data_IF_784962049684
#
_entry.id   IF_784962049684
#
_cell.length_a   1.000
_cell.length_b   1.000
_cell.length_c   1.000
_cell.angle_alpha   90.00
_cell.angle_beta   90.00
_cell.angle_gamma   90.00
#
_symmetry.space_group_name_H-M   'P 1'
#
loop_
_entity.id
_entity.type
_entity.pdbx_description
1 polymer ?
#
# COMPACT_ATOMS: atom_id res chain seq x y z
N UNK A 1 63.99 -2.32 -39.88
CA UNK A 1 64.21 -3.44 -38.69
C UNK A 1 63.30 -3.60 -38.21
N UNK A 2 63.17 -5.08 -37.58
CA UNK A 2 62.21 -5.44 -36.77
C UNK A 2 62.30 -5.76 -35.03
N UNK A 3 63.32 -4.79 -34.77
CA UNK A 3 63.34 -4.26 -33.84
C UNK A 3 64.41 -2.96 -33.11
N UNK A 4 63.22 -1.92 -32.15
CA UNK A 4 63.59 -0.91 -31.68
C UNK A 4 64.55 -1.01 -30.40
N UNK A 5 65.48 0.00 -29.91
CA UNK A 5 66.32 0.03 -28.55
C UNK A 5 64.71 0.74 -27.55
N UNK A 6 64.76 -0.35 -26.55
CA UNK A 6 63.60 -0.33 -25.76
C UNK A 6 62.82 -1.42 -25.65
N UNK A 7 62.47 -2.19 -26.90
CA UNK A 7 61.78 -3.12 -27.08
C UNK A 7 61.86 -4.44 -26.05
N UNK A 8 60.78 -5.04 -25.60
CA UNK A 8 61.33 -6.41 -24.63
C UNK A 8 61.01 -7.59 -25.59
N UNK A 9 62.27 -7.81 -25.53
CA UNK A 9 62.52 -9.67 -26.69
C UNK A 9 62.75 -10.81 -25.59
N UNK A 10 62.35 -11.86 -26.35
CA UNK A 10 62.56 -13.32 -25.99
C UNK A 10 63.80 -13.55 -25.98
N UNK A 11 64.90 -14.46 -25.85
CA UNK A 11 65.66 -14.64 -26.00
C UNK A 11 64.95 -15.78 -26.39
N UNK A 12 65.39 -17.03 -27.43
CA UNK A 12 65.15 -18.32 -27.98
C UNK A 12 65.47 -19.23 -27.31
N UNK A 13 67.07 -18.96 -27.09
CA UNK A 13 68.30 -20.05 -26.37
C UNK A 13 67.88 -20.21 -25.07
N UNK A 14 67.80 -18.91 -23.85
CA UNK A 14 67.60 -19.25 -22.60
C UNK A 14 66.04 -19.08 -22.28
N UNK A 15 65.27 -18.78 -23.30
CA UNK A 15 63.71 -18.37 -22.98
C UNK A 15 63.57 -17.56 -21.85
N UNK A 16 64.38 -16.59 -21.60
CA UNK A 16 64.31 -15.44 -20.37
C UNK A 16 64.29 -13.89 -21.23
N UNK A 17 63.07 -12.97 -20.80
CA UNK A 17 63.02 -11.91 -21.22
C UNK A 17 63.95 -10.53 -21.48
N UNK A 18 64.56 -9.89 -22.20
CA UNK A 18 65.57 -8.97 -21.74
C UNK A 18 65.05 -7.90 -22.76
N UNK A 19 65.53 -6.70 -22.32
CA UNK A 19 65.30 -4.96 -23.09
C UNK A 19 66.31 -4.93 -23.87
N UNK A 20 66.54 -4.35 -25.22
CA UNK A 20 67.40 -4.09 -26.19
C UNK A 20 67.96 -2.60 -25.91
N UNK A 21 69.16 -2.65 -25.25
CA UNK A 21 69.94 -1.78 -24.78
C UNK A 21 70.76 -0.59 -26.04
N UNK A 22 71.47 -1.59 -27.08
CA UNK A 22 71.82 -0.80 -27.99
C UNK A 22 71.74 -1.82 -29.57
N UNK A 23 72.05 -1.15 -30.59
CA UNK A 23 71.95 -1.71 -31.45
C UNK A 23 73.39 -1.77 -32.06
N UNK A 24 73.70 -3.09 -32.25
CA UNK A 24 75.60 -2.90 -33.09
C UNK A 24 75.63 -2.84 -34.10
N UNK A 25 74.61 -3.32 -34.98
CA UNK A 25 74.94 -3.54 -36.55
C UNK A 25 73.44 -4.16 -37.06
N UNK A 26 73.39 -4.56 -38.44
CA UNK A 26 72.12 -5.01 -38.30
C UNK A 26 71.81 -6.47 -38.36
N UNK A 27 72.90 -7.13 -37.97
CA UNK A 27 72.39 -8.81 -37.51
C UNK A 27 72.75 -8.93 -35.84
N UNK A 28 73.23 -7.86 -34.74
CA UNK A 28 73.43 -8.26 -33.65
C UNK A 28 72.67 -7.35 -32.80
N UNK A 29 72.40 -7.50 -31.47
CA UNK A 29 71.66 -6.31 -30.49
C UNK A 29 72.38 -6.51 -29.11
N UNK A 30 72.87 -5.20 -28.48
CA UNK A 30 72.82 -5.56 -26.81
C UNK A 30 71.23 -5.50 -26.48
N UNK A 31 71.47 -6.79 -25.47
CA UNK A 31 70.10 -6.87 -24.31
C UNK A 31 70.84 -6.92 -23.20
N UNK A 32 69.51 -6.44 -22.68
CA UNK A 32 69.87 -6.28 -20.67
C UNK A 32 68.91 -7.52 -20.02
N UNK A 33 69.34 -8.44 -19.67
CA UNK A 33 68.58 -9.68 -18.82
C UNK A 33 69.10 -9.35 -17.53
N UNK A 34 67.63 -8.71 -16.59
CA UNK A 34 68.19 -8.75 -15.36
C UNK A 34 69.60 -8.05 -14.81
N UNK A 35 69.74 -6.79 -15.68
CA UNK A 35 71.29 -6.20 -15.03
C UNK A 35 72.36 -6.59 -15.83
N UNK A 36 72.40 -7.90 -16.87
CA UNK A 36 74.01 -8.13 -17.27
C UNK A 36 73.55 -8.39 -18.80
N UNK A 37 74.25 -7.39 -19.45
CA UNK A 37 74.30 -6.47 -20.70
C UNK A 37 75.27 -7.55 -21.51
N UNK A 38 74.28 -8.38 -22.95
CA UNK A 38 75.52 -9.04 -23.25
C UNK A 38 74.52 -8.94 -25.27
N UNK A 39 75.76 -9.22 -26.35
CA UNK A 39 75.57 -8.92 -27.47
C UNK A 39 74.67 -10.37 -28.17
N UNK A 40 73.88 -10.37 -28.73
CA UNK A 40 72.61 -11.22 -29.58
C UNK A 40 72.69 -11.49 -30.77
N UNK A 41 72.34 -11.93 -31.56
CA UNK A 41 71.84 -12.17 -32.92
C UNK A 41 70.46 -12.11 -32.69
N UNK A 42 69.86 -11.47 -33.91
CA UNK A 42 68.85 -10.76 -34.01
C UNK A 42 67.81 -12.10 -34.52
N UNK A 43 68.20 -12.92 -35.25
CA UNK A 43 67.74 -14.76 -35.40
C UNK A 43 67.76 -15.24 -33.60
N UNK A 44 68.11 -15.14 -32.63
CA UNK A 44 68.03 -15.82 -31.51
C UNK A 44 67.31 -15.15 -30.82
N UNK A 45 66.29 -13.73 -31.41
CA UNK A 45 65.43 -13.01 -30.51
C UNK A 45 63.93 -13.03 -30.99
N UNK A 46 62.77 -13.01 -30.13
CA UNK A 46 61.84 -13.10 -30.56
C UNK A 46 60.69 -11.86 -29.84
N UNK A 47 59.54 -11.80 -29.88
CA UNK A 47 59.13 -10.77 -29.26
C UNK A 47 57.77 -11.85 -28.27
N UNK A 48 57.85 -11.20 -26.81
CA UNK A 48 57.25 -12.14 -26.14
C UNK A 48 55.70 -12.15 -26.25
N UNK A 49 54.77 -11.93 -27.02
CA UNK A 49 53.87 -11.36 -27.39
C UNK A 49 53.12 -13.53 -27.65
N UNK A 50 53.58 -14.45 -27.94
CA UNK A 50 53.56 -15.75 -27.83
C UNK A 50 53.07 -16.43 -26.52
N UNK A 51 54.31 -16.43 -25.45
CA UNK A 51 54.89 -16.69 -24.28
C UNK A 51 53.66 -15.69 -23.23
N UNK A 52 53.32 -14.49 -23.18
CA UNK A 52 52.65 -13.74 -22.40
C UNK A 52 50.70 -13.91 -22.89
N UNK A 53 50.88 -14.70 -24.38
CA UNK A 53 49.59 -14.96 -24.78
C UNK A 53 49.43 -16.65 -24.16
N UNK A 54 50.10 -17.51 -24.02
CA UNK A 54 50.20 -18.68 -23.68
C UNK A 54 50.31 -19.63 -22.37
N UNK A 55 50.95 -18.15 -21.22
CA UNK A 55 51.73 -18.99 -20.01
C UNK A 55 51.05 -18.20 -18.98
N UNK A 56 50.35 -17.19 -19.21
CA UNK A 56 49.13 -16.26 -18.00
C UNK A 56 47.99 -16.34 -17.95
N UNK A 57 47.39 -16.92 -18.01
CA UNK A 57 45.89 -17.30 -16.84
C UNK A 57 46.40 -18.19 -16.13
N UNK A 58 47.60 -17.63 -15.05
CA UNK A 58 47.42 -18.84 -13.81
C UNK A 58 46.62 -18.56 -13.35
N UNK A 59 45.57 -19.76 -13.11
CA UNK A 59 44.43 -20.28 -12.41
C UNK A 59 43.67 -18.90 -11.90
N UNK A 60 42.97 -18.17 -12.74
CA UNK A 60 41.47 -17.42 -12.19
C UNK A 60 40.91 -18.81 -11.75
N UNK A 61 41.21 -18.70 -10.01
CA UNK A 61 40.67 -19.61 -9.12
C UNK A 61 38.72 -19.86 -10.17
N UNK A 62 38.50 -20.96 -10.01
CA UNK A 62 37.58 -21.64 -11.05
C UNK A 62 36.09 -21.00 -9.84
N UNK A 63 35.39 -19.99 -10.44
CA UNK A 63 34.35 -19.12 -9.60
C UNK A 63 33.46 -20.63 -9.66
N UNK A 64 33.77 -20.96 -8.31
CA UNK A 64 32.85 -22.46 -7.73
C UNK A 64 31.25 -21.78 -8.70
N UNK A 65 30.89 -22.42 -9.09
CA UNK A 65 29.61 -22.76 -9.76
C UNK A 65 29.06 -22.63 -8.94
N UNK A 66 28.35 -21.47 -7.96
CA UNK A 66 27.31 -22.18 -7.14
C UNK A 66 25.91 -22.77 -7.65
N UNK A 67 25.27 -23.53 -8.19
CA UNK A 67 24.04 -23.58 -8.36
C UNK A 67 23.05 -22.35 -7.69
N UNK A 68 22.55 -21.71 -8.29
CA UNK A 68 21.40 -20.81 -8.07
C UNK A 68 20.89 -20.68 -6.44
N UNK A 69 20.13 -22.07 -6.40
CA UNK A 69 19.65 -22.18 -4.93
C UNK A 69 20.63 -22.35 -3.33
N UNK A 70 21.88 -22.02 -3.63
CA UNK A 70 23.07 -21.75 -3.03
C UNK A 70 24.05 -21.20 -2.85
N UNK A 71 23.14 -19.31 -3.36
CA UNK A 71 24.11 -18.55 -2.84
C UNK A 71 23.05 -17.95 -2.04
N UNK A 72 24.56 -17.54 -0.84
CA UNK A 72 23.91 -17.10 0.59
C UNK A 72 23.17 -15.38 0.20
N UNK A 73 21.29 -15.78 0.63
CA UNK A 73 20.99 -14.78 0.69
C UNK A 73 21.63 -13.50 1.41
N UNK A 74 22.13 -12.23 0.59
CA UNK A 74 22.98 -11.25 1.33
C UNK A 74 21.75 -10.76 2.41
N UNK A 75 22.59 -11.19 3.65
CA UNK A 75 21.95 -10.62 4.79
C UNK A 75 22.15 -8.81 4.59
N UNK A 76 20.80 -8.19 4.00
CA UNK A 76 20.91 -6.99 4.09
C UNK A 76 21.23 -6.47 5.48
N UNK A 77 22.01 -6.26 6.08
CA UNK A 77 22.05 -5.08 7.52
C UNK A 77 20.56 -4.20 7.41
N UNK A 78 19.51 -4.20 8.13
CA UNK A 78 18.48 -3.61 8.04
C UNK A 78 18.86 -1.94 8.04
N UNK A 79 19.10 -1.62 7.21
CA UNK A 79 19.39 0.36 7.10
C UNK A 79 18.57 0.56 7.74
N UNK A 80 18.29 1.48 8.73
CA UNK A 80 17.36 2.01 9.22
C UNK A 80 16.94 3.29 8.68
N UNK A 81 16.52 2.54 7.47
CA UNK A 81 15.19 4.04 6.93
C UNK A 81 14.73 4.76 7.55
N UNK A 82 14.44 6.03 7.52
CA UNK A 82 14.01 7.17 8.15
C UNK A 82 12.35 6.96 7.92
N UNK A 83 11.12 6.51 9.50
CA UNK A 83 10.14 6.26 9.21
C UNK A 83 9.28 8.23 8.93
N UNK A 84 8.81 8.23 7.65
CA UNK A 84 7.82 8.81 7.33
C UNK A 84 6.18 8.49 7.65
N UNK A 85 5.29 7.87 7.81
CA UNK A 85 4.65 7.16 7.87
C UNK A 85 3.58 6.72 6.82
N UNK A 86 2.17 6.46 6.50
CA UNK A 86 1.71 6.18 5.24
C UNK A 86 1.33 7.24 4.92
N UNK A 87 1.54 7.67 3.28
CA UNK A 87 1.24 8.09 2.25
C UNK A 87 0.18 8.17 1.03
N UNK A 88 -0.38 9.21 0.29
CA UNK A 88 -0.69 8.79 -1.10
C UNK A 88 -0.05 9.39 -1.44
N UNK A 89 0.23 9.03 -2.81
CA UNK A 89 0.42 9.85 -3.66
C UNK A 89 -0.05 9.84 -5.13
N UNK A 90 -0.01 10.42 -5.95
CA UNK A 90 -0.47 10.80 -7.36
C UNK A 90 0.63 11.53 -8.25
N UNK A 91 0.78 10.63 -9.09
CA UNK A 91 1.40 10.36 -10.58
C UNK A 91 0.44 10.89 -11.72
N UNK A 92 0.39 12.53 -11.92
CA UNK A 92 -0.02 13.10 -13.20
C UNK A 92 0.09 12.21 -14.71
N UNK A 93 -0.24 11.82 -15.45
CA UNK A 93 -0.20 11.50 -16.62
C UNK A 93 -0.90 12.31 -17.63
N UNK A 94 0.08 12.96 -18.39
CA UNK A 94 -0.38 14.73 -19.86
C UNK A 94 -0.42 13.43 -20.67
N UNK A 95 -1.62 13.96 -21.58
CA UNK A 95 -1.69 13.84 -23.03
C UNK A 95 -0.79 15.23 -23.57
N UNK A 96 -0.02 14.50 -24.27
CA UNK A 96 1.34 15.02 -24.95
C UNK A 96 0.88 15.02 -26.94
N UNK A 97 -0.32 15.02 -27.03
CA UNK A 97 -1.29 14.88 -28.39
C UNK A 97 -1.67 16.04 -28.79
N UNK A 98 -1.58 17.29 -27.78
CA UNK A 98 -2.00 18.87 -27.48
C UNK A 98 -1.02 19.59 -27.60
N UNK A 99 -0.47 21.30 -27.92
CA UNK A 99 0.64 21.79 -27.85
C UNK A 99 0.72 21.95 -26.23
N UNK A 100 -0.40 22.18 -25.32
CA UNK A 100 -0.69 22.22 -24.24
C UNK A 100 -0.88 21.33 -23.10
N UNK A 101 0.04 20.74 -22.64
CA UNK A 101 -0.42 19.07 -21.92
C UNK A 101 -1.08 19.47 -21.44
N UNK A 102 -2.03 18.36 -21.20
CA UNK A 102 -3.18 18.61 -19.87
C UNK A 102 -3.16 17.00 -19.17
N UNK A 103 -3.74 17.18 -17.85
CA UNK A 103 -3.60 15.96 -17.35
C UNK A 103 -4.50 15.39 -17.85
N UNK A 104 -4.37 13.90 -17.99
CA UNK A 104 -5.56 13.03 -18.47
C UNK A 104 -5.90 12.17 -17.24
N UNK A 105 -5.05 11.27 -16.70
CA UNK A 105 -5.27 10.25 -16.26
C UNK A 105 -4.04 10.49 -14.14
N UNK A 106 -4.36 10.36 -12.85
CA UNK A 106 -4.01 10.29 -11.98
C UNK A 106 -3.54 8.72 -11.54
N UNK A 107 -2.41 8.39 -11.70
CA UNK A 107 -1.95 6.99 -11.39
C UNK A 107 -1.98 7.28 -9.82
N UNK A 108 -2.96 6.47 -8.65
CA UNK A 108 -2.50 6.52 -7.16
C UNK A 108 -1.90 5.72 -6.62
N UNK A 109 -0.91 5.90 -5.75
CA UNK A 109 0.12 5.08 -5.09
C UNK A 109 -0.61 5.12 -3.60
N UNK A 110 -0.32 4.29 -2.86
CA UNK A 110 -0.58 4.02 -1.38
C UNK A 110 1.25 3.98 -1.18
N UNK A 111 1.88 4.61 -0.39
CA UNK A 111 2.94 4.33 0.23
C UNK A 111 3.30 4.57 1.96
N UNK A 112 3.94 3.07 1.86
CA UNK A 112 4.36 2.81 3.00
C UNK A 112 5.61 3.27 3.87
N UNK A 113 5.91 4.49 4.33
CA UNK A 113 7.52 4.49 4.35
C UNK A 113 7.81 4.31 6.17
N UNK A 114 6.89 3.17 6.71
CA UNK A 114 7.01 2.43 8.32
C UNK A 114 7.62 1.57 8.00
N UNK A 115 8.40 0.87 9.32
CA UNK A 115 8.57 -0.49 9.37
C UNK A 115 7.50 -1.83 9.75
N UNK A 116 6.23 -0.87 9.96
CA UNK A 116 5.12 -2.05 10.42
C UNK A 116 4.06 -2.49 8.83
N UNK A 117 3.71 -3.43 8.88
CA UNK A 117 3.08 -4.48 7.78
C UNK A 117 1.17 -3.73 8.11
N UNK A 118 0.29 -3.42 7.47
CA UNK A 118 -0.91 -3.24 7.54
C UNK A 118 -1.85 -3.75 7.09
N UNK A 119 -2.71 -4.12 7.70
CA UNK A 119 -3.87 -4.31 5.81
C UNK A 119 -4.33 -3.01 5.97
N UNK A 120 -4.90 -3.03 4.62
CA UNK A 120 -6.08 -1.65 4.25
C UNK A 120 -7.34 -2.01 3.45
N UNK A 121 -8.49 -1.39 4.28
CA UNK A 121 -9.76 -1.02 3.00
C UNK A 121 -9.24 -0.19 2.56
N UNK A 122 -9.08 0.30 1.17
CA UNK A 122 -9.56 1.17 0.38
C UNK A 122 -11.22 1.34 -0.53
N UNK A 123 -11.37 2.74 -0.35
CA UNK A 123 -13.47 2.92 -0.85
C UNK A 123 -12.82 4.38 -1.30
N UNK A 124 -13.01 4.27 -2.80
CA UNK A 124 -13.06 5.57 -3.74
C UNK A 124 -14.65 5.89 -3.46
N UNK A 125 -15.23 7.70 -3.54
CA UNK A 125 -16.35 7.79 -3.37
C UNK A 125 -16.22 8.90 -4.15
N UNK A 126 -17.01 8.77 -5.10
CA UNK A 126 -17.23 9.97 -6.49
C UNK A 126 -18.65 10.78 -5.90
N UNK A 127 -18.95 11.55 -5.46
CA UNK A 127 -20.43 12.56 -5.81
C UNK A 127 -20.82 11.18 -4.81
N UNK A 128 -20.37 10.99 -3.33
CA UNK A 128 -21.09 9.94 -2.41
C UNK A 128 -21.53 8.47 -3.25
N UNK A 129 -21.14 8.28 -4.76
CA UNK A 129 -20.94 6.83 -5.36
C UNK A 129 -20.08 6.06 -4.50
N UNK A 130 -20.18 4.83 -4.46
CA UNK A 130 -19.01 3.90 -4.37
C UNK A 130 -17.95 3.79 -5.61
N UNK A 131 -17.03 4.37 -6.34
CA UNK A 131 -16.62 4.26 -7.32
C UNK A 131 -15.76 2.72 -7.58
N UNK A 132 -14.91 2.70 -6.42
CA UNK A 132 -13.88 1.67 -6.06
C UNK A 132 -13.56 1.36 -4.59
N UNK A 133 -13.68 -0.01 -4.42
CA UNK A 133 -13.59 -0.74 -3.33
C UNK A 133 -12.30 -1.79 -3.67
N UNK A 134 -10.63 -1.81 -2.93
CA UNK A 134 -9.87 -2.33 -3.03
C UNK A 134 -9.21 -3.11 -0.64
N UNK A 135 -9.70 -4.77 -1.30
CA UNK A 135 -8.69 -4.96 0.15
C UNK A 135 -7.43 -5.57 -0.27
N UNK A 136 -6.64 -5.04 0.74
CA UNK A 136 -5.20 -5.93 0.35
C UNK A 136 -4.26 -5.55 1.35
N UNK A 137 -2.93 -6.08 1.58
CA UNK A 137 -2.09 -6.05 2.33
C UNK A 137 -0.83 -4.81 2.33
N UNK A 138 0.02 -4.18 2.39
CA UNK A 138 0.34 -2.47 3.02
C UNK A 138 1.91 -3.20 3.78
N UNK A 139 2.94 -3.86 2.67
CA UNK A 139 4.04 -4.24 3.67
C UNK A 139 5.04 -2.62 3.72
N UNK A 140 5.90 -3.17 4.97
CA UNK A 140 6.66 -2.08 5.10
C UNK A 140 7.73 -1.76 4.38
N UNK A 141 7.51 -0.11 4.03
CA UNK A 141 8.48 0.36 3.03
C UNK A 141 8.23 -0.51 1.37
N UNK A 142 6.72 -0.55 1.16
CA UNK A 142 6.57 -0.69 -0.11
C UNK A 142 5.77 0.57 -0.55
N UNK A 143 5.62 0.57 -1.54
CA UNK A 143 4.30 1.32 -2.42
C UNK A 143 3.39 -0.09 -3.24
N UNK A 144 2.05 0.55 -2.96
CA UNK A 144 0.84 -0.13 -3.68
C UNK A 144 0.31 0.44 -4.91
N UNK A 145 0.28 0.48 -5.75
CA UNK A 145 -0.66 0.95 -7.03
C UNK A 145 -2.51 0.59 -6.64
N UNK A 146 -2.86 1.43 -6.42
CA UNK A 146 -4.30 1.97 -6.31
C UNK A 146 -5.09 1.76 -7.48
N UNK A 147 -5.25 2.68 -8.17
CA UNK A 147 -5.88 2.80 -9.56
C UNK A 147 -5.60 3.98 -10.73
N UNK A 148 -5.88 4.05 -11.38
CA UNK A 148 -5.62 5.26 -12.36
C UNK A 148 -7.26 5.86 -12.49
N UNK A 149 -7.18 7.26 -11.78
CA UNK A 149 -8.64 7.87 -11.63
C UNK A 149 -8.11 8.92 -12.92
N UNK A 150 -9.61 9.06 -13.96
CA UNK A 150 -9.58 10.60 -14.66
C UNK A 150 -8.89 11.35 -13.96
N UNK A 151 -8.31 12.42 -14.79
CA UNK A 151 -8.39 14.51 -14.19
C UNK A 151 -10.20 14.73 -14.08
N UNK A 152 -10.82 14.56 -15.15
CA UNK A 152 -12.28 15.00 -14.90
C UNK A 152 -13.08 14.82 -13.84
N UNK A 153 -12.68 13.44 -13.14
CA UNK A 153 -13.70 12.76 -11.86
C UNK A 153 -12.93 13.94 -10.59
N UNK A 154 -12.03 14.32 -10.90
CA UNK A 154 -11.64 15.21 -9.47
C UNK A 154 -13.04 16.68 -9.14
N UNK A 155 -13.83 16.80 -10.44
CA UNK A 155 -15.11 17.37 -10.24
C UNK A 155 -15.86 16.75 -9.89
N UNK A 156 -15.96 15.26 -9.24
CA UNK A 156 -17.29 14.62 -8.54
C UNK A 156 -16.56 14.74 -7.03
N UNK A 157 -16.09 15.33 -6.31
CA UNK A 157 -15.65 15.60 -5.02
C UNK A 157 -15.19 14.18 -4.61
N UNK A 158 -13.79 13.89 -4.93
CA UNK A 158 -13.58 12.52 -4.31
C UNK A 158 -13.28 12.45 -3.20
N UNK A 159 -13.78 11.36 -2.42
CA UNK A 159 -13.25 10.91 -1.05
C UNK A 159 -12.91 9.83 -1.07
N UNK A 160 -11.70 9.72 -0.42
CA UNK A 160 -10.73 8.84 -0.64
C UNK A 160 -11.01 7.99 1.30
N UNK A 161 -11.36 7.15 1.28
CA UNK A 161 -11.36 6.44 2.60
C UNK A 161 -10.57 4.87 2.82
N UNK A 162 -10.11 5.21 3.72
CA UNK A 162 -9.09 4.18 4.34
C UNK A 162 -9.51 3.76 5.93
N UNK A 163 -9.25 2.46 5.89
CA UNK A 163 -9.38 1.56 7.18
C UNK A 163 -8.13 0.47 7.18
N UNK A 164 -7.19 1.09 8.31
CA UNK A 164 -5.89 0.23 8.31
C UNK A 164 -6.35 -0.32 9.39
N UNK A 165 -5.78 -1.83 9.44
CA UNK A 165 -5.61 -2.67 11.00
C UNK A 165 -4.08 -2.94 10.65
N UNK A 166 -3.60 -3.58 11.50
CA UNK A 166 -2.46 -4.24 11.65
C UNK A 166 -2.73 -5.34 11.48
N UNK A 167 -1.30 -6.29 11.49
CA UNK A 167 -1.08 -7.79 10.31
C UNK A 167 -0.44 -8.88 11.54
N UNK A 168 -0.11 -7.69 12.45
CA UNK A 168 0.33 -8.43 13.83
C UNK A 168 -0.72 -7.23 14.91
N UNK A 169 -1.49 -8.11 15.70
CA UNK A 169 -2.19 -7.45 16.71
C UNK A 169 -1.86 -7.11 17.53
N UNK A 170 -1.38 -5.30 17.99
CA UNK A 170 -1.00 -5.54 19.04
C UNK A 170 -2.16 -4.73 20.36
N UNK A 171 -1.98 -5.64 21.60
CA UNK A 171 -3.24 -4.73 22.39
C UNK A 171 -3.00 -3.44 22.72
N UNK A 172 -1.71 -2.99 22.66
CA UNK A 172 -1.63 -1.27 23.00
C UNK A 172 -2.00 -0.95 21.98
N UNK A 173 -2.57 -0.77 20.27
CA UNK A 173 -2.93 -0.16 19.44
C UNK A 173 -4.05 -0.30 18.78
N UNK A 174 -4.88 0.48 18.40
CA UNK A 174 -6.07 0.86 17.66
C UNK A 174 -6.68 -0.73 17.02
N UNK A 175 -7.39 -1.31 16.84
CA UNK A 175 -7.87 -2.45 16.35
C UNK A 175 -7.80 -2.09 14.73
N UNK A 176 -8.53 -0.89 14.38
CA UNK A 176 -8.93 -0.32 12.93
C UNK A 176 -8.81 1.32 13.48
N UNK A 177 -8.19 1.87 12.26
CA UNK A 177 -7.41 3.43 12.20
C UNK A 177 -8.68 3.52 10.39
N UNK A 178 -9.42 4.37 10.74
CA UNK A 178 -9.97 5.42 9.33
C UNK A 178 -9.26 6.64 9.15
N UNK A 179 -8.94 6.83 8.03
CA UNK A 179 -8.42 7.71 7.62
C UNK A 179 -8.92 8.14 6.01
N UNK A 180 -9.92 9.22 6.34
CA UNK A 180 -10.68 9.30 5.24
C UNK A 180 -9.52 11.41 4.35
N UNK A 181 -9.84 11.24 2.95
CA UNK A 181 -9.11 12.25 2.36
C UNK A 181 -9.74 12.90 1.50
N UNK A 182 -10.08 13.85 1.73
CA UNK A 182 -11.29 14.47 0.55
C UNK A 182 -10.31 16.24 -0.29
N UNK A 183 -9.69 15.90 -1.12
CA UNK A 183 -8.88 17.23 -1.86
C UNK A 183 -9.91 17.82 -2.23
N UNK A 184 -9.72 18.93 -2.31
CA UNK A 184 -10.85 19.87 -3.12
C UNK A 184 -9.92 20.47 -4.04
N UNK A 185 -10.38 20.32 -5.14
CA UNK A 185 -10.09 20.52 -6.65
C UNK A 185 -8.76 21.66 -6.93
N UNK A 186 -9.52 22.61 -5.94
CA UNK A 186 -8.36 23.74 -5.98
C UNK A 186 -6.89 23.68 -5.12
N UNK A 187 -7.18 22.91 -4.40
CA UNK A 187 -5.95 22.48 -3.27
C UNK A 187 -5.11 21.97 -4.38
N UNK A 188 -5.70 20.58 -4.74
CA UNK A 188 -5.04 20.01 -5.83
C UNK A 188 -4.42 20.38 -6.69
N UNK A 189 -4.96 21.67 -7.88
CA UNK A 189 -4.04 21.97 -8.98
C UNK A 189 -3.19 22.82 -8.59
N UNK A 190 -3.21 23.46 -7.03
CA UNK A 190 -2.37 23.89 -6.39
C UNK A 190 -0.87 22.73 -6.24
N UNK A 191 -1.16 21.98 -5.67
CA UNK A 191 -0.36 21.09 -5.76
C UNK A 191 0.32 20.48 -6.71
N UNK A 192 -0.08 20.26 -7.34
CA UNK A 192 0.12 19.95 -9.26
C UNK A 192 1.18 21.43 -9.45
N UNK A 193 0.79 22.27 -9.41
CA UNK A 193 1.78 23.13 -10.07
C UNK A 193 2.90 23.82 -8.79
N UNK A 194 2.76 23.35 -7.55
CA UNK A 194 4.02 23.11 -6.44
C UNK A 194 5.27 22.08 -6.87
N UNK A 195 4.56 21.00 -7.18
CA UNK A 195 5.03 19.86 -7.75
C UNK A 195 6.00 20.07 -9.15
N UNK A 196 5.09 20.76 -9.97
CA UNK A 196 5.85 20.86 -11.60
C UNK A 196 7.11 22.27 -11.16
N UNK A 197 7.36 23.40 -10.27
CA UNK A 197 7.88 24.44 -9.77
C UNK A 197 8.79 23.59 -9.07
N UNK A 198 9.35 22.69 -8.63
CA UNK A 198 10.14 21.98 -7.51
C UNK A 198 10.32 20.30 -8.69
N UNK A 199 9.97 20.19 -9.68
CA UNK A 199 10.59 19.43 -11.08
C UNK A 199 10.59 18.03 -9.57
N UNK A 200 9.11 17.61 -9.44
CA UNK A 200 9.49 16.64 -8.79
C UNK A 200 8.15 15.82 -9.51
N UNK A 201 8.25 14.58 -9.86
CA UNK A 201 7.07 13.55 -10.37
C UNK A 201 5.85 13.50 -10.05
N UNK A 202 5.78 13.48 -8.36
CA UNK A 202 4.56 13.22 -7.78
C UNK A 202 4.05 14.01 -6.48
N UNK A 203 3.29 13.93 -6.37
CA UNK A 203 3.30 14.69 -5.10
C UNK A 203 2.30 13.85 -4.10
N UNK A 204 2.56 13.71 -2.83
CA UNK A 204 1.99 13.08 -1.75
C UNK A 204 0.66 13.65 -0.68
N UNK A 205 -0.20 13.55 0.22
CA UNK A 205 -0.99 13.20 1.43
C UNK A 205 -0.62 12.62 2.18
N UNK A 206 0.10 12.84 3.41
CA UNK A 206 0.18 12.48 4.28
C UNK A 206 -0.63 11.77 4.93
N UNK A 207 -1.26 10.44 4.73
CA UNK A 207 -2.53 9.96 5.89
C UNK A 207 -2.17 9.44 7.33
N UNK A 208 -1.23 9.39 7.75
CA UNK A 208 -0.34 9.59 9.61
C UNK A 208 1.13 8.78 9.46
N UNK A 209 1.57 9.70 10.17
CA UNK A 209 2.52 9.16 10.73
C UNK A 209 3.15 7.94 11.57
N UNK A 210 2.11 7.98 12.29
CA UNK A 210 2.10 6.75 13.41
C UNK A 210 0.89 6.35 13.51
N UNK A 211 0.67 5.11 13.50
CA UNK A 211 -0.22 4.07 13.89
C UNK A 211 -0.52 4.66 15.26
N UNK A 212 -2.36 4.87 15.42
CA UNK A 212 -2.63 5.48 17.10
C UNK A 212 -2.39 4.05 17.44
N UNK A 213 -2.21 4.84 19.24
CA UNK A 213 -2.69 3.98 20.31
C UNK A 213 -3.82 3.35 20.60
N UNK A 214 -4.17 2.52 21.04
CA UNK A 214 -5.68 2.32 21.58
C UNK A 214 -5.88 3.27 22.97
N UNK A 215 -6.75 4.17 23.13
CA UNK A 215 -7.29 4.75 23.51
C UNK A 215 -7.85 4.00 25.28
N UNK A 216 -7.79 3.56 26.29
CA UNK A 216 -8.40 3.22 27.15
C UNK A 216 -9.35 3.42 27.42
N UNK A 217 -10.71 3.15 27.10
CA UNK A 217 -12.03 3.33 27.60
C UNK A 217 -11.70 3.45 28.58
N UNK A 218 -12.12 4.56 29.53
CA UNK A 218 -12.69 4.78 31.07
C UNK A 218 -12.86 3.04 31.38
N UNK A 219 -12.56 2.61 32.44
CA UNK A 219 -13.27 1.73 33.19
C UNK A 219 -14.56 2.41 34.11
N UNK A 220 -15.81 1.90 33.42
CA UNK A 220 -16.92 2.50 34.25
C UNK A 220 -16.93 1.33 35.26
N UNK A 221 -16.40 1.21 36.36
CA UNK A 221 -16.74 0.46 37.32
C UNK A 221 -17.80 1.20 37.96
N UNK A 222 -19.03 0.27 37.28
CA UNK A 222 -20.54 0.19 37.66
C UNK A 222 -20.42 -1.02 38.90
N UNK A 223 -20.33 -0.32 40.17
CA UNK A 223 -20.44 -0.47 41.37
C UNK A 223 -21.73 -1.62 41.70
N UNK A 224 -22.06 -2.82 41.08
CA UNK A 224 -22.66 -3.64 41.16
C UNK A 224 -23.25 -4.01 42.20
N UNK A 225 -24.32 -3.81 43.31
CA UNK A 225 -24.87 -4.38 44.82
C UNK A 225 -25.26 -5.62 44.69
N UNK A 226 -23.76 -6.49 45.57
CA UNK A 226 -23.92 -7.88 45.81
C UNK A 226 -25.18 -8.32 45.88
N UNK A 227 -26.08 -9.18 44.73
CA UNK A 227 -26.98 -10.15 45.11
C UNK A 227 -26.60 -11.44 45.22
N UNK A 228 -26.62 -11.80 46.80
CA UNK A 228 -26.26 -13.08 47.19
C UNK A 228 -27.69 -13.92 46.55
N UNK A 229 -28.13 -14.18 45.68
CA UNK A 229 -29.18 -15.21 44.93
C UNK A 229 -28.08 -16.09 44.43
N UNK A 230 -28.41 -17.37 44.39
CA UNK A 230 -27.61 -18.85 43.73
C UNK A 230 -28.62 -18.41 42.03
N UNK A 231 -28.51 -17.54 41.14
CA UNK A 231 -28.93 -17.42 39.62
C UNK A 231 -28.09 -18.62 39.14
N UNK A 232 -28.65 -20.02 38.40
CA UNK A 232 -28.05 -20.57 37.51
C UNK A 232 -28.14 -20.00 36.43
N UNK A 233 -26.58 -19.74 36.04
CA UNK A 233 -26.63 -18.88 34.55
C UNK A 233 -26.95 -19.96 33.78
N UNK A 234 -28.08 -20.31 32.65
CA UNK A 234 -27.97 -20.72 31.57
C UNK A 234 -27.05 -20.32 30.64
N UNK A 235 -26.10 -21.02 30.21
CA UNK A 235 -25.63 -20.25 29.39
C UNK A 235 -25.44 -19.81 28.33
N UNK A 236 -25.95 -18.64 28.15
CA UNK A 236 -26.29 -17.42 26.80
C UNK A 236 -24.89 -17.73 26.14
N UNK A 237 -25.00 -18.20 25.06
CA UNK A 237 -24.01 -18.18 23.90
C UNK A 237 -23.28 -16.84 24.03
N UNK A 238 -21.91 -17.07 24.04
CA UNK A 238 -21.54 -15.81 23.62
C UNK A 238 -21.85 -15.44 22.03
N UNK A 239 -23.04 -13.96 22.05
CA UNK A 239 -22.71 -13.96 21.06
C UNK A 239 -21.31 -12.79 20.61
N UNK A 240 -20.78 -13.60 19.24
CA UNK A 240 -19.75 -12.90 18.83
C UNK A 240 -19.75 -11.32 18.48
N UNK A 241 -18.67 -10.67 18.76
CA UNK A 241 -18.77 -9.56 18.47
C UNK A 241 -19.08 -9.16 17.13
N UNK A 242 -20.17 -8.93 16.80
CA UNK A 242 -20.67 -8.56 15.48
C UNK A 242 -19.84 -7.18 15.52
N UNK A 243 -19.32 -7.12 14.00
CA UNK A 243 -18.78 -5.86 13.11
C UNK A 243 -19.95 -5.19 13.18
N UNK A 244 -19.92 -3.44 13.16
CA UNK A 244 -20.83 -2.80 13.13
C UNK A 244 -21.57 -3.00 12.21
N UNK A 245 -22.69 -3.44 12.10
CA UNK A 245 -23.80 -4.07 10.99
C UNK A 245 -23.87 -2.55 10.29
N UNK A 246 -23.55 -2.36 9.05
CA UNK A 246 -23.71 -0.94 8.21
C UNK A 246 -24.71 -1.22 7.37
N UNK A 247 -25.74 -2.75 7.93
CA UNK A 247 -26.74 -2.94 6.85
C UNK A 247 -27.43 -3.37 8.23
N UNK A 248 -29.44 -3.45 7.87
CA UNK A 248 -29.96 -3.69 8.80
C UNK A 248 -31.50 -4.17 8.12
N UNK A 249 -31.58 -5.48 7.79
CA UNK A 249 -32.87 -5.96 7.46
C UNK A 249 -34.22 -6.06 8.46
N UNK A 250 -35.11 -5.02 8.08
CA UNK A 250 -36.65 -4.96 8.58
C UNK A 250 -37.43 -6.00 8.18
N UNK A 251 -37.01 -6.53 7.34
CA UNK A 251 -38.05 -7.71 6.81
C UNK A 251 -38.72 -8.76 8.22
N UNK A 252 -39.89 -8.96 8.30
CA UNK A 252 -40.28 -9.43 9.67
C UNK A 252 -39.75 -11.26 9.54
N UNK A 253 -40.01 -11.83 8.63
CA UNK A 253 -39.02 -12.81 8.06
C UNK A 253 -37.77 -13.35 8.44
N UNK A 254 -36.88 -11.55 9.03
CA UNK A 254 -35.86 -11.66 9.42
C UNK A 254 -35.72 -11.62 10.82
N UNK A 255 -36.67 -11.28 11.78
CA UNK A 255 -36.90 -10.61 12.88
C UNK A 255 -37.68 -11.87 14.01
N UNK A 256 -38.76 -12.22 13.14
CA UNK A 256 -39.03 -13.38 14.01
C UNK A 256 -39.60 -14.79 13.44
N UNK A 257 -39.30 -15.83 13.69
CA UNK A 257 -39.60 -17.22 13.06
C UNK A 257 -41.61 -17.52 13.36
N UNK A 258 -41.67 -16.25 13.94
CA UNK A 258 -43.54 -17.45 13.89
C UNK A 258 -44.47 -16.07 13.83
N UNK A 259 -44.33 -15.04 12.41
CA UNK A 259 -44.78 -14.06 11.56
C UNK A 259 -46.06 -14.30 11.38
N UNK A 260 -46.60 -15.57 10.95
CA UNK A 260 -48.16 -16.43 10.39
C UNK A 260 -48.93 -15.66 11.27
N UNK A 261 -48.96 -15.38 12.37
CA UNK A 261 -50.00 -15.18 13.56
C UNK A 261 -49.90 -13.58 13.67
N UNK A 262 -49.20 -12.76 13.33
CA UNK A 262 -49.02 -11.59 13.81
C UNK A 262 -50.48 -10.58 12.85
N UNK A 263 -50.81 -9.67 13.52
CA UNK A 263 -51.12 -8.75 12.40
C UNK A 263 -50.29 -7.76 11.94
N UNK A 264 -50.98 -7.24 10.72
CA UNK A 264 -50.24 -5.84 10.21
C UNK A 264 -49.41 -4.88 11.17
N UNK A 265 -50.23 -4.77 12.11
CA UNK A 265 -49.80 -3.53 13.40
C UNK A 265 -48.71 -4.23 14.17
N UNK A 266 -49.01 -5.31 14.65
CA UNK A 266 -47.64 -6.10 15.26
C UNK A 266 -46.50 -6.29 14.96
N UNK A 267 -46.98 -6.36 13.50
CA UNK A 267 -45.31 -6.74 12.10
C UNK A 267 -44.65 -5.71 12.52
N UNK A 268 -45.86 -4.28 12.37
CA UNK A 268 -45.13 -3.21 11.80
C UNK A 268 -44.40 -2.52 13.30
N UNK A 269 -44.93 -2.96 14.66
CA UNK A 269 -44.42 -2.47 15.79
C UNK A 269 -42.53 -3.10 16.43
N UNK A 270 -42.90 -4.63 15.56
CA UNK A 270 -41.68 -5.80 15.99
C UNK A 270 -40.64 -4.60 15.13
N UNK A 271 -40.84 -4.41 13.58
CA UNK A 271 -40.12 -4.09 12.72
C UNK A 271 -39.26 -2.25 13.49
N UNK A 272 -40.33 -1.63 14.00
CA UNK A 272 -40.21 -0.13 14.14
C UNK A 272 -39.38 -0.46 15.76
N UNK A 273 -39.56 -1.21 16.19
CA UNK A 273 -38.97 -1.71 17.91
C UNK A 273 -37.50 -1.95 17.48
N UNK A 274 -37.16 -2.74 16.40
CA UNK A 274 -35.56 -3.43 15.56
C UNK A 274 -35.04 -2.34 15.29
N UNK A 275 -35.67 -1.11 14.21
CA UNK A 275 -34.81 -0.23 13.58
C UNK A 275 -34.90 0.98 14.96
N UNK A 276 -35.48 1.03 15.65
CA UNK A 276 -34.81 1.95 16.86
C UNK A 276 -33.76 1.31 17.71
N UNK A 277 -34.08 0.06 18.22
CA UNK A 277 -32.59 -0.37 18.95
C UNK A 277 -31.40 -0.50 17.96
N UNK A 278 -31.17 -0.80 16.55
CA UNK A 278 -30.05 -0.35 15.56
C UNK A 278 -30.04 0.83 15.38
N UNK A 279 -30.77 2.29 15.32
CA UNK A 279 -30.29 3.55 15.24
C UNK A 279 -29.86 3.31 16.68
N UNK A 280 -30.09 3.45 18.14
CA UNK A 280 -29.66 3.63 19.39
C UNK A 280 -28.36 3.00 19.45
N UNK A 281 -27.81 2.05 18.83
CA UNK A 281 -26.84 1.16 18.72
C UNK A 281 -26.03 1.62 17.56
N UNK A 282 -26.15 2.66 16.44
CA UNK A 282 -24.77 3.39 15.59
C UNK A 282 -25.08 4.25 16.11
N UNK A 283 -25.58 5.07 16.90
CA UNK A 283 -25.58 6.36 17.55
C UNK A 283 -24.38 6.05 18.61
N UNK A 284 -24.41 4.96 19.69
CA UNK A 284 -23.80 5.05 20.53
C UNK A 284 -22.42 4.16 19.96
N UNK A 285 -22.32 3.79 19.05
CA UNK A 285 -20.73 3.46 18.41
C UNK A 285 -20.43 4.55 17.73
N UNK A 286 -21.15 5.66 17.49
CA UNK A 286 -20.35 6.82 16.43
C UNK A 286 -20.42 6.53 14.96
N UNK A 287 -21.77 5.67 14.66
CA UNK A 287 -20.83 4.71 13.24
C UNK A 287 -21.24 5.93 12.05
N UNK A 288 -20.48 5.54 10.84
CA UNK A 288 -20.52 6.76 10.27
C UNK A 288 -22.23 6.98 8.95
N UNK A 289 -22.73 5.74 8.85
CA UNK A 289 -23.92 5.74 8.17
C UNK A 289 -24.47 4.29 8.51
N UNK A 290 -25.57 3.98 8.46
CA UNK A 290 -26.66 2.83 8.51
C UNK A 290 -27.16 2.78 7.15
N UNK A 291 -27.61 1.82 6.51
CA UNK A 291 -28.66 0.91 5.52
C UNK A 291 -29.72 0.08 6.15
N UNK A 292 -30.89 0.97 5.90
CA UNK A 292 -32.11 0.41 6.50
C UNK A 292 -32.99 -0.86 5.39
N UNK A 293 -33.22 -1.88 5.23
CA UNK A 293 -34.13 -2.23 4.13
C UNK A 293 -35.31 -2.47 5.09
N UNK A 294 -36.57 -1.59 4.49
CA UNK A 294 -37.52 -1.55 4.30
C UNK A 294 -38.40 -2.46 3.71
N UNK A 295 -38.59 -2.86 2.42
CA UNK A 295 -38.84 -3.06 1.54
C UNK A 295 -39.75 -2.25 0.63
N UNK A 296 -39.81 -2.60 -0.58
CA UNK A 296 -40.69 -2.00 -1.67
C UNK A 296 -42.05 -2.05 -1.64
N UNK A 297 -42.80 -2.43 -0.05
CA UNK A 297 -44.51 -2.13 -0.20
C UNK A 297 -44.65 -1.46 -0.40
N UNK A 298 -46.06 -1.25 0.54
CA UNK A 298 -46.61 0.15 0.53
C UNK A 298 -46.36 1.40 0.71
N UNK A 299 -45.11 1.05 1.55
CA UNK A 299 -44.30 2.27 1.75
C UNK A 299 -44.96 2.81 3.14
N UNK A 300 -45.69 1.96 3.96
CA UNK A 300 -45.55 2.34 5.35
C UNK A 300 -44.80 2.40 6.67
N UNK A 301 -43.70 1.32 6.18
CA UNK A 301 -42.59 1.37 6.86
C UNK A 301 -41.65 2.08 6.70
N UNK A 302 -41.36 2.26 5.94
CA UNK A 302 -40.44 3.40 5.25
C UNK A 302 -40.81 4.98 5.96
N UNK A 303 -42.07 5.45 5.59
CA UNK A 303 -42.93 6.55 6.30
C UNK A 303 -42.59 6.90 7.46
N UNK A 304 -43.09 5.68 8.45
CA UNK A 304 -42.67 5.96 9.74
C UNK A 304 -41.54 5.79 10.21
N UNK A 305 -39.96 4.89 9.47
CA UNK A 305 -39.14 5.06 9.61
C UNK A 305 -38.13 6.40 9.31
N UNK A 306 -38.31 7.41 8.21
CA UNK A 306 -38.44 8.43 7.75
C UNK A 306 -39.17 9.31 8.81
N UNK A 307 -40.40 9.33 9.34
CA UNK A 307 -40.65 10.46 10.20
C UNK A 307 -40.04 9.90 11.96
N UNK A 308 -39.47 8.72 11.92
CA UNK A 308 -38.60 8.70 13.04
C UNK A 308 -36.85 9.13 12.97
N UNK A 309 -36.61 9.74 12.05
CA UNK A 309 -35.28 10.07 11.64
C UNK A 309 -35.44 11.41 11.83
N UNK A 310 -36.03 12.27 11.06
CA UNK A 310 -36.32 13.36 11.29
C UNK A 310 -36.13 14.44 12.64
N UNK A 311 -36.84 13.29 13.70
CA UNK A 311 -36.78 14.05 15.26
C UNK A 311 -35.51 13.29 15.64
N UNK A 312 -34.63 12.95 15.12
CA UNK A 312 -33.67 12.39 15.80
C UNK A 312 -32.21 12.66 15.63
N UNK A 313 -31.65 14.11 16.77
CA UNK A 313 -30.92 14.97 16.80
C UNK A 313 -29.60 14.61 15.91
N UNK A 314 -28.83 13.79 15.65
CA UNK A 314 -27.65 12.71 15.64
C UNK A 314 -27.62 12.24 13.99
N UNK A 315 -29.03 12.74 13.79
CA UNK A 315 -29.07 11.91 11.74
C UNK A 315 -28.90 13.90 11.00
N UNK A 316 -27.82 13.72 10.28
CA UNK A 316 -27.43 14.99 9.59
C UNK A 316 -28.37 14.85 8.36
N UNK A 317 -28.58 13.66 7.63
CA UNK A 317 -29.26 13.53 6.46
C UNK A 317 -29.78 11.95 6.22
N UNK A 318 -30.93 11.65 5.45
CA UNK A 318 -30.99 10.30 4.99
C UNK A 318 -32.02 10.30 3.43
N UNK A 319 -31.14 9.39 2.56
CA UNK A 319 -32.21 9.32 1.39
C UNK A 319 -32.27 7.95 1.15
N UNK A 320 -33.46 7.80 0.37
CA UNK A 320 -33.76 6.39 -0.38
C UNK A 320 -34.08 6.87 -1.91
N UNK A 321 -33.02 6.19 -1.94
CA UNK A 321 -32.05 6.25 -3.66
C UNK A 321 -32.39 4.83 -4.63
N UNK A 322 -32.34 4.64 -5.43
CA UNK A 322 -32.21 3.11 -6.03
C UNK A 322 -30.80 2.45 -5.78
N UNK A 323 -30.83 1.59 -5.15
CA UNK A 323 -29.73 0.50 -5.10
C UNK A 323 -29.88 -0.86 -5.85
N UNK A 324 -28.88 -1.06 -6.68
CA UNK A 324 -28.80 -2.03 -7.14
C UNK A 324 -28.96 -3.69 -6.54
N UNK A 325 -28.72 -3.77 -5.48
CA UNK A 325 -29.20 -4.86 -4.43
C UNK A 325 -30.67 -4.81 -3.71
N UNK A 326 -31.35 -3.69 -3.34
CA UNK A 326 -32.53 -3.28 -2.84
C UNK A 326 -33.48 -2.77 -4.18
N UNK A 327 -33.44 -2.53 -4.79
CA UNK A 327 -34.36 -1.58 -5.58
C UNK A 327 -34.45 -0.11 -5.01
N UNK A 328 -35.62 0.17 -4.80
CA UNK A 328 -36.08 1.22 -3.86
C UNK A 328 -36.43 0.78 -2.45
N UNK A 329 -35.81 -0.53 -2.14
CA UNK A 329 -36.67 -0.95 -0.80
C UNK A 329 -35.68 -0.45 0.49
N UNK A 330 -34.56 0.29 0.22
CA UNK A 330 -33.57 0.93 1.53
C UNK A 330 -33.32 2.02 1.92
N UNK A 331 -33.33 2.63 3.06
CA UNK A 331 -32.88 4.10 3.18
C UNK A 331 -31.69 3.98 3.77
N UNK A 332 -30.65 5.02 2.87
CA UNK A 332 -29.19 5.05 3.79
C UNK A 332 -29.40 6.63 4.64
N UNK A 333 -28.88 6.24 5.54
CA UNK A 333 -28.67 7.23 7.56
C UNK A 333 -27.35 7.81 7.55
N UNK A 334 -27.19 8.88 7.24
CA UNK A 334 -25.94 9.61 7.64
C UNK A 334 -25.96 10.28 9.16
N UNK A 335 -25.18 9.70 9.63
CA UNK A 335 -24.80 10.43 11.09
C UNK A 335 -23.91 11.55 11.29
N UNK A 336 -24.21 12.63 11.70
CA UNK A 336 -23.28 13.94 12.37
C UNK A 336 -23.29 13.92 13.73
N UNK A 337 -21.87 13.84 14.78
CA UNK A 337 -21.56 13.71 16.02
C UNK A 337 -21.36 15.37 16.50
N UNK A 338 -21.17 16.41 17.34
CA UNK A 338 -20.39 17.29 17.78
C UNK A 338 -19.80 17.45 19.25
#
# INVERSE_FOLDING_TARGET
>A
MKFEIGDTVLLLHSGEEGIIVEELNKEMVKVDVNGVIFPVYIDQIDFPYFKNFTENKSAAKKQKIIPGEFLPVEKTKPVKRKENGVSLSFLPEYDHSVPDPLIQTLKIYLINETSVNYHFDYSLLLNNHLGLEVRNDLHAFTNFYLQDLPFESLNDHPKFEFIFSLQQPDEKKETGYSVILKPKARQFIRRVHDMENRREATFSYLLFKNYPDKIPEPEEKWDLPSFNGKIRFTKQVNEPFQLPQYEVDLHIEKLTDQYNHLTPADMLAIQLGEFQRQLDIAIAKHQYSLIVIHGIGKGTLRNEIHEMLRHTPEVKSFVNQYDARYGYGATEIFFEYH
#
